data_IF_790274851861
#
_entry.id   IF_790274851861
#
_cell.length_a   1.000
_cell.length_b   1.000
_cell.length_c   1.000
_cell.angle_alpha   90.00
_cell.angle_beta   90.00
_cell.angle_gamma   90.00
#
_symmetry.space_group_name_H-M   'P 1'
#
loop_
_entity.id
_entity.type
_entity.pdbx_description
1 polymer ?
#
# COMPACT_ATOMS: atom_id res chain seq x y z
N UNK A 1 29.98 -3.33 -4.02
CA UNK A 1 28.76 -3.04 -4.63
C UNK A 1 27.82 -3.04 -3.56
N UNK A 2 27.25 -2.17 -3.68
CA UNK A 2 25.45 -1.86 -2.61
C UNK A 2 24.41 -2.79 -3.38
N UNK A 3 24.37 -3.99 -2.99
CA UNK A 3 23.09 -4.47 -3.37
C UNK A 3 21.78 -4.16 -3.56
N UNK A 4 21.74 -3.53 -4.47
CA UNK A 4 20.17 -3.70 -5.07
C UNK A 4 18.88 -4.33 -4.43
N UNK A 5 18.13 -3.88 -3.85
CA UNK A 5 16.71 -4.73 -3.30
C UNK A 5 15.83 -4.25 -3.47
N UNK A 6 14.48 -4.48 -3.52
CA UNK A 6 13.11 -4.35 -3.74
C UNK A 6 12.51 -4.42 -2.20
N UNK A 7 12.70 -3.85 -1.23
CA UNK A 7 12.13 -3.87 0.45
C UNK A 7 10.98 -4.18 -0.12
N UNK A 8 10.44 -5.60 1.16
CA UNK A 8 9.61 -6.14 1.26
C UNK A 8 9.14 -6.73 0.28
N UNK A 9 9.95 -7.59 -1.05
CA UNK A 9 9.37 -7.61 -2.35
C UNK A 9 8.75 -9.33 -1.73
N UNK A 10 8.86 -10.02 -0.82
CA UNK A 10 8.14 -11.34 -0.68
C UNK A 10 6.72 -10.60 -0.18
N UNK A 11 6.34 -9.57 0.38
CA UNK A 11 5.51 -9.27 0.97
C UNK A 11 4.38 -8.97 -0.34
N UNK A 12 5.15 -8.29 -1.44
CA UNK A 12 4.89 -7.65 -2.95
C UNK A 12 4.23 -9.10 -3.84
N UNK A 13 5.66 -9.58 -3.57
CA UNK A 13 5.03 -11.07 -4.01
C UNK A 13 3.33 -12.12 -3.69
N UNK A 14 3.41 -12.07 -2.35
CA UNK A 14 2.15 -12.08 -1.45
C UNK A 14 0.57 -11.70 -1.76
N UNK A 15 0.69 -10.41 -2.01
CA UNK A 15 0.25 -9.05 -2.21
C UNK A 15 -0.32 -9.84 -4.03
N UNK A 16 0.79 -10.09 -4.71
CA UNK A 16 0.58 -10.59 -6.10
C UNK A 16 -0.26 -11.58 -6.52
N UNK A 17 -0.25 -12.70 -5.25
CA UNK A 17 -0.25 -13.62 -5.38
C UNK A 17 -1.97 -13.95 -5.57
N UNK A 18 -2.59 -12.78 -4.71
CA UNK A 18 -3.94 -13.20 -4.16
C UNK A 18 -5.14 -12.11 -5.72
N UNK A 19 -4.17 -11.32 -6.24
CA UNK A 19 -4.53 -10.63 -7.47
C UNK A 19 -4.92 -11.45 -8.44
N UNK A 20 -6.96 -11.54 -9.21
CA UNK A 20 -7.27 -11.76 -10.50
C UNK A 20 -6.76 -10.71 -11.41
N UNK A 21 -6.59 -12.34 -12.95
CA UNK A 21 -7.13 -11.24 -14.26
C UNK A 21 -8.19 -12.17 -14.80
N UNK A 22 -9.43 -11.21 -15.35
CA UNK A 22 -10.33 -11.39 -15.64
C UNK A 22 -11.33 -12.63 -14.55
N UNK A 23 -11.00 -12.45 -13.44
CA UNK A 23 -11.66 -13.30 -12.38
C UNK A 23 -10.66 -14.63 -12.33
N UNK A 24 -9.74 -15.07 -13.28
CA UNK A 24 -8.80 -15.90 -12.62
C UNK A 24 -7.36 -15.40 -11.69
N UNK A 25 -7.24 -16.00 -10.89
CA UNK A 25 -5.61 -16.26 -9.95
C UNK A 25 -4.81 -16.45 -10.97
N UNK A 26 -3.84 -16.02 -10.63
CA UNK A 26 -2.17 -15.47 -10.88
C UNK A 26 -2.04 -17.02 -10.76
N UNK A 27 -0.66 -17.32 -11.80
CA UNK A 27 -0.52 -19.08 -11.53
C UNK A 27 0.62 -18.76 -11.51
N UNK A 28 0.96 -20.08 -10.25
CA UNK A 28 1.93 -20.26 -9.56
C UNK A 28 3.35 -20.07 -10.94
N UNK A 29 3.48 -20.50 -11.60
CA UNK A 29 4.24 -19.83 -12.63
C UNK A 29 4.89 -18.44 -13.12
N UNK A 30 3.45 -17.84 -12.95
CA UNK A 30 3.53 -16.54 -13.04
C UNK A 30 4.32 -15.91 -12.11
N UNK A 31 3.72 -16.06 -10.61
CA UNK A 31 4.48 -15.46 -9.49
C UNK A 31 6.21 -15.92 -9.58
N UNK A 32 6.37 -16.97 -9.74
CA UNK A 32 7.79 -17.47 -9.52
C UNK A 32 8.33 -16.53 -10.55
N UNK A 33 7.90 -16.26 -12.49
CA UNK A 33 8.33 -15.67 -12.86
C UNK A 33 8.66 -14.16 -12.55
N UNK A 34 7.89 -13.56 -11.96
CA UNK A 34 7.81 -12.39 -11.17
C UNK A 34 9.55 -11.91 -10.58
N UNK A 35 9.25 -12.96 -9.61
CA UNK A 35 9.96 -12.79 -8.21
C UNK A 35 11.23 -13.24 -8.92
N UNK A 36 11.54 -13.86 -9.78
CA UNK A 36 12.65 -14.33 -10.29
C UNK A 36 13.35 -13.29 -11.41
N UNK A 37 12.45 -12.69 -11.90
CA UNK A 37 12.97 -11.68 -13.02
C UNK A 37 12.95 -10.43 -11.90
N UNK A 38 12.16 -9.54 -11.03
CA UNK A 38 12.58 -9.06 -10.16
C UNK A 38 14.42 -9.15 -10.02
N UNK A 39 14.35 -10.43 -9.06
CA UNK A 39 15.69 -10.48 -8.71
C UNK A 39 17.09 -10.42 -9.74
N UNK A 40 16.77 -10.84 -10.59
CA UNK A 40 17.44 -10.77 -12.16
C UNK A 40 17.93 -9.50 -12.71
N UNK A 41 16.88 -8.69 -12.72
CA UNK A 41 16.65 -7.30 -13.14
C UNK A 41 17.71 -6.08 -12.26
N UNK A 42 17.63 -7.02 -11.06
CA UNK A 42 18.18 -6.41 -9.73
C UNK A 42 19.78 -6.26 -9.48
N UNK A 43 20.32 -7.94 -9.89
CA UNK A 43 21.70 -8.51 -10.36
C UNK A 43 22.26 -7.56 -11.28
N UNK A 44 21.96 -7.59 -12.84
CA UNK A 44 22.13 -7.10 -13.81
C UNK A 44 22.38 -5.67 -14.19
N UNK A 45 21.76 -4.77 -13.02
CA UNK A 45 21.94 -3.77 -12.51
C UNK A 45 22.87 -1.85 -13.48
N UNK A 46 21.77 -2.07 -14.50
CA UNK A 46 22.02 -0.82 -15.35
C UNK A 46 20.52 0.24 -15.37
N UNK A 47 20.28 0.19 -14.19
CA UNK A 47 19.18 1.34 -13.61
C UNK A 47 19.93 2.61 -12.86
N UNK A 48 19.28 3.68 -14.05
CA UNK A 48 20.06 4.78 -13.44
C UNK A 48 19.56 5.57 -12.37
N UNK A 49 18.74 5.30 -11.50
CA UNK A 49 17.81 6.07 -10.67
C UNK A 49 17.64 4.31 -9.24
N UNK A 50 18.97 4.81 -8.42
CA UNK A 50 18.99 3.96 -7.05
C UNK A 50 17.47 3.88 -6.75
N UNK A 51 16.80 5.10 -6.49
CA UNK A 51 15.38 5.10 -6.10
C UNK A 51 14.30 4.98 -7.09
N UNK A 52 14.56 4.52 -8.35
CA UNK A 52 13.24 4.20 -9.03
C UNK A 52 11.75 3.14 -8.59
N UNK A 53 11.01 3.38 -8.93
CA UNK A 53 9.98 2.10 -8.61
C UNK A 53 10.08 1.22 -10.43
N UNK A 54 9.72 0.12 -9.42
CA UNK A 54 9.80 -0.86 -9.88
C UNK A 54 8.28 -1.38 -10.17
N UNK A 55 7.93 -1.47 -11.62
CA UNK A 55 6.63 -1.91 -11.83
C UNK A 55 6.11 -3.10 -12.94
N UNK A 56 5.59 -3.90 -12.35
CA UNK A 56 5.04 -5.08 -12.70
C UNK A 56 3.28 -4.85 -13.48
N UNK A 57 3.55 -4.96 -14.36
CA UNK A 57 2.49 -4.88 -15.34
C UNK A 57 1.83 -6.34 -15.95
N UNK A 58 0.45 -6.73 -15.72
CA UNK A 58 -0.08 -7.89 -16.58
C UNK A 58 -1.13 -7.61 -17.28
N UNK A 59 -1.12 -7.89 -18.20
CA UNK A 59 -2.59 -7.56 -19.06
C UNK A 59 -3.43 -8.55 -19.24
N UNK A 60 -4.75 -7.93 -19.58
CA UNK A 60 -5.80 -9.43 -19.68
C UNK A 60 -5.25 -10.51 -20.64
N UNK A 61 -4.60 -10.53 -20.81
CA UNK A 61 -4.71 -11.83 -21.44
C UNK A 61 -3.39 -12.81 -20.70
N UNK A 62 -3.14 -11.88 -19.69
CA UNK A 62 -1.96 -12.64 -18.56
C UNK A 62 -0.05 -12.78 -18.88
N UNK A 63 -0.03 -11.60 -20.16
CA UNK A 63 1.21 -11.37 -20.47
C UNK A 63 2.00 -10.43 -18.97
N UNK A 64 3.09 -10.46 -18.96
CA UNK A 64 3.51 -9.71 -17.78
C UNK A 64 4.84 -9.40 -18.62
N UNK A 65 5.00 -8.35 -18.50
CA UNK A 65 6.00 -6.58 -18.64
C UNK A 65 6.42 -6.10 -17.31
N UNK A 66 7.96 -6.23 -16.96
CA UNK A 66 8.46 -4.89 -15.89
C UNK A 66 9.10 -4.13 -16.41
N UNK A 67 9.02 -3.28 -16.11
CA UNK A 67 9.76 -1.96 -16.27
C UNK A 67 10.64 -0.94 -14.93
N UNK A 68 11.06 -0.08 -14.94
CA UNK A 68 11.67 1.02 -14.09
C UNK A 68 11.43 2.00 -14.16
N UNK A 69 11.19 2.97 -13.54
CA UNK A 69 11.11 4.53 -14.00
C UNK A 69 11.59 4.96 -12.46
N UNK A 70 11.37 6.52 -13.24
CA UNK A 70 11.73 7.42 -11.72
C UNK A 70 10.78 7.54 -10.73
N UNK A 71 10.52 7.90 -9.64
CA UNK A 71 9.63 7.74 -8.54
C UNK A 71 9.33 9.45 -8.54
N UNK A 72 8.31 9.14 -8.40
CA UNK A 72 7.45 11.06 -8.40
C UNK A 72 6.42 10.85 -7.00
N UNK A 73 6.49 11.97 -6.29
CA UNK A 73 5.73 11.87 -5.41
C UNK A 73 4.68 12.56 -5.41
N UNK A 74 3.44 12.25 -4.71
CA UNK A 74 2.10 12.59 -4.57
C UNK A 74 2.05 14.40 -4.90
N UNK A 75 0.90 14.61 -6.07
CA UNK A 75 1.38 16.24 -6.09
C UNK A 75 0.29 16.96 -5.02
N UNK A 76 -0.58 16.27 -4.26
CA UNK A 76 -0.94 16.49 -3.22
C UNK A 76 -1.43 15.66 -1.78
N UNK A 77 -1.04 15.97 -0.68
CA UNK A 77 -1.12 15.12 0.71
C UNK A 77 -2.52 15.69 1.49
N UNK A 78 -3.29 16.20 1.01
CA UNK A 78 -4.30 17.00 1.46
C UNK A 78 -5.21 15.71 1.97
N UNK A 79 -6.14 15.30 2.59
CA UNK A 79 -7.26 14.35 2.67
C UNK A 79 -8.30 14.17 2.19
N UNK A 80 -8.48 14.94 1.17
CA UNK A 80 -9.56 14.56 0.32
C UNK A 80 -8.58 14.36 -0.68
N UNK A 81 -7.43 14.15 -1.35
CA UNK A 81 -6.09 13.94 -2.25
C UNK A 81 -6.28 12.29 -2.21
N UNK A 82 -5.98 11.74 -1.06
CA UNK A 82 -5.82 10.51 -0.56
C UNK A 82 -7.12 9.83 -0.15
N UNK A 83 -7.81 10.11 0.00
CA UNK A 83 -9.36 9.72 0.01
C UNK A 83 -9.92 9.11 -2.02
N UNK A 84 -9.74 10.26 -2.68
CA UNK A 84 -9.67 9.90 -4.20
C UNK A 84 -8.97 8.82 -4.37
N UNK A 85 -7.52 8.69 -4.18
CA UNK A 85 -6.88 8.05 -4.50
C UNK A 85 -7.36 6.44 -3.64
N UNK A 86 -8.08 6.29 -2.52
CA UNK A 86 -8.39 5.38 -2.30
C UNK A 86 -10.14 4.57 -2.44
N UNK A 87 -10.26 5.63 -2.33
CA UNK A 87 -11.27 5.41 -3.80
C UNK A 87 -11.46 4.32 -5.14
N UNK A 88 -10.24 4.70 -5.91
CA UNK A 88 -9.52 4.65 -7.21
C UNK A 88 -9.29 2.69 -6.68
N UNK A 89 -8.46 3.03 -5.66
CA UNK A 89 -8.15 1.59 -5.36
C UNK A 89 -8.83 0.45 -5.10
N UNK A 90 -9.90 1.12 -4.29
CA UNK A 90 -11.11 0.24 -3.77
C UNK A 90 -11.88 -0.50 -4.80
N UNK A 91 -12.08 0.66 -5.84
CA UNK A 91 -12.72 0.21 -7.40
C UNK A 91 -11.48 -0.76 -7.75
N UNK A 92 -10.75 -0.34 -8.04
CA UNK A 92 -9.79 -1.68 -8.45
C UNK A 92 -9.62 -3.39 -8.36
N UNK A 93 -9.78 -3.15 -6.44
CA UNK A 93 -9.85 -3.99 -5.62
C UNK A 93 -11.21 -5.15 -5.89
N UNK A 94 -12.36 -4.46 -6.34
CA UNK A 94 -13.21 -5.07 -6.70
C UNK A 94 -12.98 -5.99 -8.12
N UNK A 95 -12.24 -5.17 -8.86
CA UNK A 95 -12.15 -5.99 -10.13
C UNK A 95 -10.88 -7.13 -10.01
N UNK A 96 -9.97 -6.50 -9.25
CA UNK A 96 -8.30 -7.52 -9.27
C UNK A 96 -8.72 -7.96 -7.54
N UNK A 97 -9.33 -8.13 -7.36
CA UNK A 97 -9.13 -8.81 -5.67
C UNK A 97 -8.30 -8.02 -4.99
N UNK A 98 -7.57 -7.34 -5.21
CA UNK A 98 -6.57 -6.71 -4.00
C UNK A 98 -6.61 -5.45 -4.41
N UNK A 99 -6.39 -4.35 -3.40
CA UNK A 99 -6.37 -3.15 -3.35
C UNK A 99 -5.08 -2.51 -3.20
N UNK A 100 -4.25 -1.78 -4.37
CA UNK A 100 -2.85 -0.98 -4.41
C UNK A 100 -2.54 -0.69 -3.22
N UNK A 101 -3.52 0.36 -3.02
CA UNK A 101 -3.68 1.38 -1.82
C UNK A 101 -4.78 1.54 -0.47
N UNK A 102 -4.39 2.08 0.36
CA UNK A 102 -5.37 1.92 1.60
C UNK A 102 -5.56 2.92 2.23
N UNK A 103 -6.69 3.71 2.19
CA UNK A 103 -6.40 4.86 3.85
C UNK A 103 -6.41 4.10 4.90
N UNK A 104 -6.23 4.80 5.98
CA UNK A 104 -6.19 4.60 7.28
C UNK A 104 -6.15 5.48 7.89
N UNK A 105 -7.03 5.78 8.88
CA UNK A 105 -7.33 6.27 9.89
C UNK A 105 -6.06 6.43 11.48
N UNK A 106 -5.75 7.06 12.04
CA UNK A 106 -4.90 6.60 13.58
C UNK A 106 -6.10 7.77 14.14
N UNK A 107 -7.01 7.00 15.34
CA UNK A 107 -7.29 8.11 16.09
C UNK A 107 -7.65 7.23 17.41
N UNK A 108 -7.18 8.11 18.57
CA UNK A 108 -6.81 7.48 20.08
C UNK A 108 -6.56 6.52 20.30
N UNK A 109 -5.20 6.25 19.70
CA UNK A 109 -4.43 4.90 19.76
C UNK A 109 -4.67 3.72 18.83
N UNK A 110 -5.40 3.54 17.88
CA UNK A 110 -6.19 2.64 16.89
C UNK A 110 -6.50 3.18 15.63
N UNK A 111 -5.67 2.15 14.99
CA UNK A 111 -5.44 2.06 13.35
C UNK A 111 -6.63 1.53 12.84
N UNK A 112 -7.28 2.57 12.16
CA UNK A 112 -8.52 1.69 11.29
C UNK A 112 -8.01 1.80 10.00
N UNK A 113 -8.61 0.91 9.25
CA UNK A 113 -7.92 0.69 7.93
C UNK A 113 -9.64 0.67 7.00
N UNK A 114 -9.37 1.45 6.25
CA UNK A 114 -10.62 1.38 4.75
C UNK A 114 -10.57 -0.34 3.67
N UNK A 115 -10.70 -1.18 4.39
CA UNK A 115 -10.92 -2.70 3.97
C UNK A 115 -11.67 -3.19 5.08
N UNK A 116 -12.50 -4.15 4.49
CA UNK A 116 -13.35 -5.23 5.38
C UNK A 116 -12.56 -6.02 5.65
N UNK A 117 -12.91 -6.58 6.82
CA UNK A 117 -12.32 -8.29 7.18
C UNK A 117 -12.04 -9.37 5.96
N UNK A 118 -11.16 -9.60 5.96
CA UNK A 118 -10.55 -10.96 4.69
C UNK A 118 -10.19 -10.07 2.97
N UNK A 119 -10.88 -8.60 3.07
CA UNK A 119 -10.20 -8.24 1.87
C UNK A 119 -8.87 -8.02 1.93
N UNK A 120 -8.36 -8.43 0.52
CA UNK A 120 -6.41 -8.23 0.26
C UNK A 120 -5.98 -6.90 -0.01
N UNK A 121 -5.10 -6.52 0.76
CA UNK A 121 -4.44 -5.08 0.06
C UNK A 121 -2.93 -5.28 -0.10
N UNK A 122 -2.43 -4.26 -0.10
CA UNK A 122 -0.99 -3.92 -0.69
C UNK A 122 0.06 -4.49 -0.01
N UNK A 123 1.05 -5.11 -0.39
CA UNK A 123 2.30 -5.87 0.25
C UNK A 123 2.63 -4.60 1.55
N UNK A 124 2.79 -3.50 1.29
CA UNK A 124 3.16 -2.38 2.32
C UNK A 124 2.27 -2.42 3.79
N UNK A 125 1.06 -2.68 3.54
CA UNK A 125 -0.04 -2.39 4.05
C UNK A 125 0.05 -3.84 5.87
N UNK A 126 0.33 -4.78 4.95
CA UNK A 126 0.69 -5.34 6.06
C UNK A 126 1.91 -5.74 6.86
N UNK A 127 3.05 -4.64 6.74
CA UNK A 127 3.83 -4.07 7.39
C UNK A 127 3.21 -3.21 7.87
N UNK A 128 2.51 -2.05 8.05
CA UNK A 128 1.68 -1.13 8.89
C UNK A 128 0.84 -1.86 9.79
N UNK A 129 0.10 -2.77 9.54
CA UNK A 129 -0.59 -3.98 10.39
C UNK A 129 0.25 -4.12 11.53
N UNK A 130 1.28 -4.93 11.24
CA UNK A 130 1.98 -5.48 11.78
C UNK A 130 2.84 -4.36 12.96
N UNK A 131 3.44 -3.18 12.25
CA UNK A 131 4.15 -2.76 13.00
C UNK A 131 3.52 -1.59 13.76
N UNK A 132 2.36 -0.98 13.76
CA UNK A 132 0.74 -0.68 14.50
C UNK A 132 0.77 -2.06 16.16
N UNK A 133 0.20 -3.00 15.39
CA UNK A 133 0.08 -3.72 16.27
C UNK A 133 1.59 -4.48 17.69
N UNK A 134 2.80 -4.00 16.97
CA UNK A 134 4.03 -4.44 17.74
C UNK A 134 4.23 -3.45 18.70
N UNK A 135 3.95 -2.05 18.27
CA UNK A 135 4.00 -0.82 19.48
C UNK A 135 2.36 -1.02 20.63
N UNK A 136 1.71 -2.15 20.36
CA UNK A 136 1.00 -2.03 21.45
C UNK A 136 -0.62 -1.13 20.55
N UNK A 137 -0.78 -0.52 19.40
CA UNK A 137 -1.95 0.24 18.67
C UNK A 137 -2.91 -1.06 18.37
N UNK A 138 -3.74 -0.83 18.54
CA UNK A 138 -5.17 -2.20 17.88
C UNK A 138 -5.15 -1.47 16.49
N UNK A 139 -5.48 -2.33 15.90
CA UNK A 139 -5.85 -2.67 14.58
C UNK A 139 -7.05 -3.01 14.07
N UNK A 140 -8.27 -2.30 13.35
CA UNK A 140 -9.58 -2.13 13.21
C UNK A 140 -9.90 -2.31 11.72
N UNK A 141 -9.73 -3.55 11.10
CA UNK A 141 -10.93 -3.02 9.57
C UNK A 141 -12.12 -2.39 9.71
N UNK A 142 -12.61 -1.42 8.83
CA UNK A 142 -13.85 -0.93 8.88
C UNK A 142 -14.49 -2.40 8.33
N UNK A 143 -15.95 -2.73 9.45
CA UNK A 143 -16.75 -3.32 9.20
C UNK A 143 -18.03 -3.13 7.91
N UNK A 144 -18.54 -3.69 7.02
CA UNK A 144 -19.20 -3.59 5.72
C UNK A 144 -20.70 -3.42 6.53
N UNK A 145 -21.40 -2.35 6.59
CA UNK A 145 -22.36 -2.50 7.48
C UNK A 145 -23.34 -1.07 7.76
N UNK A 146 -22.82 -0.10 7.62
CA UNK A 146 -23.03 1.31 7.74
C UNK A 146 -22.70 2.50 7.25
N UNK A 147 -22.16 2.17 5.94
CA UNK A 147 -22.08 3.08 4.97
C UNK A 147 -21.74 2.44 3.45
N UNK A 148 -22.25 2.47 2.57
CA UNK A 148 -21.87 1.98 1.06
C UNK A 148 -20.67 1.76 0.37
N UNK A 149 -19.98 3.16 1.32
CA UNK A 149 -18.30 3.26 1.33
C UNK A 149 -17.68 3.57 2.26
N UNK A 150 -17.02 2.39 2.69
CA UNK A 150 -15.93 2.02 3.83
C UNK A 150 -14.71 3.32 3.51
N UNK A 151 -14.51 4.39 2.53
CA UNK A 151 -13.62 4.90 2.41
C UNK A 151 -13.68 6.52 2.81
N UNK A 152 -15.19 6.80 2.51
CA UNK A 152 -15.88 7.95 2.80
C UNK A 152 -16.38 8.34 4.54
N UNK A 153 -16.60 6.61 4.76
CA UNK A 153 -16.70 6.64 6.09
C UNK A 153 -15.61 7.01 7.15
N UNK A 154 -14.50 6.18 6.73
CA UNK A 154 -13.46 6.59 7.43
C UNK A 154 -12.62 8.26 7.32
N UNK A 155 -12.68 8.90 5.85
CA UNK A 155 -12.63 10.22 5.65
C UNK A 155 -13.21 11.14 6.85
N UNK A 156 -14.59 10.89 7.52
CA UNK A 156 -15.02 11.66 7.91
C UNK A 156 -14.93 11.56 9.51
N UNK A 157 -13.91 10.06 9.86
CA UNK A 157 -13.41 10.26 11.30
C UNK A 157 -12.18 11.41 11.70
N UNK A 158 -12.50 11.56 12.61
CA UNK A 158 -11.59 12.76 13.08
C UNK A 158 -10.02 11.74 13.74
N UNK A 159 -9.07 12.80 13.06
CA UNK A 159 -7.94 11.72 13.93
C UNK A 159 -6.62 12.15 12.60
N UNK A 160 -5.63 11.47 12.49
CA UNK A 160 -4.49 11.81 11.40
C UNK A 160 -4.90 10.66 10.24
N UNK A 161 -4.79 10.97 9.31
CA UNK A 161 -5.04 10.22 7.97
C UNK A 161 -3.99 9.76 7.22
N UNK A 162 -3.53 8.68 6.94
CA UNK A 162 -2.62 8.01 6.03
C UNK A 162 -3.17 7.18 5.07
N UNK A 163 -2.51 7.46 3.88
CA UNK A 163 -2.26 6.59 2.43
C UNK A 163 -1.11 5.33 2.73
N UNK A 164 -1.32 4.29 2.71
CA UNK A 164 -0.49 2.86 2.53
C UNK A 164 -0.57 2.59 1.19
N UNK A 165 0.66 2.19 0.45
CA UNK A 165 0.62 1.86 -1.06
C UNK A 165 2.02 1.15 -0.95
N UNK A 166 2.35 -0.15 -2.13
CA UNK A 166 3.57 -0.23 -2.24
C UNK A 166 4.66 0.53 -2.62
N UNK A 167 4.01 1.88 -3.71
CA UNK A 167 4.68 2.53 -4.29
C UNK A 167 5.45 3.94 -3.56
N UNK A 168 4.59 4.68 -2.71
CA UNK A 168 4.68 5.85 -2.03
C UNK A 168 5.20 5.62 -0.10
N UNK A 169 4.92 4.11 0.16
CA UNK A 169 5.17 3.99 1.37
C UNK A 169 3.42 4.35 1.59
N UNK A 170 3.49 4.98 3.52
CA UNK A 170 3.03 5.42 4.23
C UNK A 170 3.46 7.08 4.20
N UNK A 171 2.29 7.48 3.54
CA UNK A 171 1.88 9.31 3.06
C UNK A 171 1.07 9.61 4.04
N UNK A 172 1.26 10.65 5.27
CA UNK A 172 0.57 11.20 5.90
C UNK A 172 0.13 12.11 5.27
N UNK A 173 -1.23 12.53 5.80
CA UNK A 173 -2.49 13.97 5.37
C UNK A 173 -0.75 14.83 5.92
N UNK A 174 -1.45 15.84 4.89
CA UNK A 174 -0.98 17.60 5.46
C UNK A 174 -2.07 17.85 6.80
N UNK A 175 -1.23 18.87 7.82
CA UNK A 175 -1.87 18.99 8.88
C UNK A 175 -3.50 19.41 8.97
N UNK A 176 -4.61 18.27 9.17
CA UNK A 176 -5.44 18.47 9.54
C UNK A 176 -6.74 19.45 10.45
N UNK A 177 -7.55 20.21 10.18
CA UNK A 177 -8.60 19.92 11.47
C UNK A 177 -9.15 19.00 12.11
N UNK A 178 -8.57 18.80 13.62
CA UNK A 178 -9.07 17.72 14.55
C UNK A 178 -8.21 16.64 14.83
N UNK A 179 -7.12 16.73 14.32
CA UNK A 179 -5.66 15.65 14.92
C UNK A 179 -5.29 15.83 16.02
N UNK A 180 -5.39 14.98 16.99
CA UNK A 180 -4.79 14.95 18.15
C UNK A 180 -3.19 14.93 17.83
N UNK A 181 -2.05 15.59 18.63
CA UNK A 181 -0.93 15.46 18.58
C UNK A 181 -0.73 13.91 18.59
N UNK A 182 -0.96 12.97 19.64
CA UNK A 182 -1.20 11.79 19.40
C UNK A 182 -1.04 11.16 18.82
N UNK A 183 -2.62 11.36 17.95
CA UNK A 183 -2.66 10.48 16.31
C UNK A 183 -1.71 10.67 15.64
N UNK A 184 -1.09 11.93 15.84
CA UNK A 184 -0.19 12.83 14.37
C UNK A 184 1.08 12.30 14.27
N UNK A 185 1.51 11.59 16.11
CA UNK A 185 2.91 11.06 16.49
C UNK A 185 2.82 9.70 15.70
N UNK A 186 1.74 9.02 16.18
CA UNK A 186 1.38 7.72 15.30
C UNK A 186 1.47 7.44 13.99
N UNK A 187 0.59 8.13 13.20
CA UNK A 187 0.98 8.30 11.52
C UNK A 187 2.35 8.50 11.57
N UNK A 188 3.25 9.34 11.99
CA UNK A 188 4.27 9.61 11.08
C UNK A 188 5.12 8.42 12.51
N UNK A 189 5.04 8.27 12.48
CA UNK A 189 6.10 7.14 13.15
C UNK A 189 5.62 5.91 12.67
N UNK A 190 4.12 5.03 12.28
CA UNK A 190 4.38 4.36 11.07
C UNK A 190 4.82 5.13 9.81
N UNK A 191 4.94 5.94 9.32
CA UNK A 191 5.17 6.25 7.97
C UNK A 191 6.97 6.62 7.66
N UNK A 192 7.54 6.66 9.40
CA UNK A 192 8.72 6.86 9.29
C UNK A 192 9.45 5.36 9.83
N UNK A 193 8.81 4.34 9.71
CA UNK A 193 9.04 2.84 10.24
C UNK A 193 9.32 2.43 9.11
N UNK A 194 7.95 2.44 7.89
CA UNK A 194 8.51 2.09 6.44
C UNK A 194 9.33 2.36 5.83
N UNK A 195 9.19 4.11 5.64
CA UNK A 195 10.54 4.63 5.21
C UNK A 195 11.99 4.34 5.41
N UNK A 196 12.33 3.49 6.46
CA UNK A 196 13.52 3.06 6.75
C UNK A 196 13.80 1.95 6.44
N UNK A 197 13.51 1.09 5.69
CA UNK A 197 13.28 -0.10 4.97
C UNK A 197 13.37 0.38 3.16
N UNK A 198 13.18 1.59 3.09
CA UNK A 198 13.63 1.98 1.49
C UNK A 198 14.90 3.21 1.65
N UNK A 199 15.68 3.00 2.73
CA UNK A 199 16.53 4.01 3.08
C UNK A 199 18.04 3.68 2.96
#
# INVERSE_FOLDING_TARGET
MAHRQVPLLNRHIRALSQRMVQGRPLTTNMLSWAKQHVEWSLAEGTYADPNGVLMLVIDVNGNAAMTVGAYEPLASTSRDALCARAELAHAEQIETGVAPEALCCVKSGTLYVAAAEGEHLCGSMTLVEQLAATRGYRVLRATPGAADDIVLSLSDLGGAHVLVSDEHGVVVEDAGQGDSAEDRFIAEFLATGVSKLFS
#
